data_IF_089663076718
#
_entry.id   IF_089663076718
#
_cell.length_a   1.000
_cell.length_b   1.000
_cell.length_c   1.000
_cell.angle_alpha   90.00
_cell.angle_beta   90.00
_cell.angle_gamma   90.00
#
_symmetry.space_group_name_H-M   'P 1'
#
loop_
_entity.id
_entity.type
_entity.pdbx_description
1 polymer ?
#
# COMPACT_ATOMS: atom_id res chain seq x y z
N UNK A 1 12.09 5.18 -10.36
CA UNK A 1 11.93 6.12 -11.54
C UNK A 1 10.34 5.79 -12.21
N UNK A 2 9.78 6.88 -12.82
CA UNK A 2 8.20 7.19 -13.12
C UNK A 2 8.49 6.07 -14.97
N UNK A 3 7.70 5.16 -15.30
CA UNK A 3 7.81 5.08 -16.38
C UNK A 3 6.58 6.16 -17.33
N UNK A 4 6.88 6.19 -17.97
CA UNK A 4 5.84 7.26 -19.14
C UNK A 4 6.29 6.26 -20.31
N UNK A 5 4.37 5.62 -20.57
CA UNK A 5 4.50 5.15 -21.76
C UNK A 5 3.85 6.46 -23.02
N UNK A 6 4.42 6.01 -24.13
CA UNK A 6 3.98 6.80 -25.35
C UNK A 6 3.98 5.82 -26.62
N UNK A 7 3.49 6.57 -27.99
CA UNK A 7 3.37 5.60 -28.90
C UNK A 7 4.29 5.53 -29.41
N UNK A 8 4.25 4.20 -30.04
CA UNK A 8 5.49 4.21 -31.50
C UNK A 8 6.09 4.95 -31.81
N UNK A 9 5.52 6.13 -32.73
CA UNK A 9 5.87 7.32 -33.27
C UNK A 9 6.85 8.49 -32.58
N UNK A 10 6.28 8.28 -31.49
CA UNK A 10 7.14 9.02 -30.36
C UNK A 10 8.33 8.32 -29.35
N UNK A 11 7.93 7.28 -29.44
CA UNK A 11 9.14 6.42 -28.86
C UNK A 11 10.32 5.94 -29.86
N UNK A 12 10.07 6.30 -30.84
CA UNK A 12 10.99 6.00 -31.79
C UNK A 12 12.12 7.52 -32.19
N UNK A 13 11.12 8.57 -31.65
CA UNK A 13 11.83 10.50 -31.97
C UNK A 13 12.83 10.30 -30.77
N UNK A 14 11.97 9.53 -29.33
CA UNK A 14 13.15 9.86 -28.32
C UNK A 14 13.96 8.80 -28.33
N UNK A 15 14.48 7.84 -29.48
CA UNK A 15 15.75 7.27 -29.33
C UNK A 15 16.20 7.17 -30.26
N UNK A 16 16.35 8.01 -30.99
CA UNK A 16 17.33 9.06 -31.97
C UNK A 16 18.56 8.76 -31.41
N UNK A 17 19.09 8.96 -30.43
CA UNK A 17 20.04 9.16 -29.12
C UNK A 17 20.78 7.27 -28.42
N UNK A 18 19.87 6.65 -29.02
CA UNK A 18 20.67 5.17 -29.25
C UNK A 18 21.51 4.63 -30.27
N UNK A 19 21.91 3.73 -29.85
CA UNK A 19 22.94 3.44 -31.14
C UNK A 19 22.27 2.13 -32.49
N UNK A 20 22.64 2.57 -33.12
CA UNK A 20 21.88 1.64 -34.64
C UNK A 20 21.37 0.46 -34.44
N UNK A 21 22.36 -0.26 -33.15
CA UNK A 21 22.16 -1.51 -33.43
C UNK A 21 20.91 -1.86 -32.12
N UNK A 22 20.75 -1.24 -31.39
CA UNK A 22 19.39 -0.92 -30.63
C UNK A 22 17.89 -0.60 -31.20
N UNK A 23 18.50 0.58 -32.14
CA UNK A 23 17.60 1.28 -33.07
C UNK A 23 16.92 0.44 -33.69
N UNK A 24 17.96 -0.64 -34.37
CA UNK A 24 17.23 -1.18 -35.43
C UNK A 24 16.57 -2.32 -34.56
N UNK A 25 16.85 -3.04 -33.03
CA UNK A 25 16.45 -4.22 -32.37
C UNK A 25 15.19 -3.45 -32.26
N UNK A 26 14.71 -2.47 -31.65
CA UNK A 26 13.77 -1.36 -31.52
C UNK A 26 12.62 -1.59 -32.44
N UNK A 27 13.03 -1.23 -34.07
CA UNK A 27 12.44 -1.34 -34.62
C UNK A 27 11.76 -2.76 -35.31
N UNK A 28 12.53 -3.58 -35.13
CA UNK A 28 12.19 -5.13 -35.38
C UNK A 28 10.64 -5.45 -34.78
N UNK A 29 10.89 -5.43 -33.28
CA UNK A 29 9.99 -5.21 -32.39
C UNK A 29 8.88 -4.73 -32.59
N UNK A 30 9.00 -3.28 -32.91
CA UNK A 30 7.64 -2.33 -33.09
C UNK A 30 6.81 -3.08 -34.38
N UNK A 31 7.99 -3.86 -35.63
CA UNK A 31 7.09 -3.59 -36.76
C UNK A 31 6.23 -5.12 -36.67
N UNK A 32 6.62 -6.10 -35.64
CA UNK A 32 5.99 -7.68 -35.48
C UNK A 32 4.56 -7.36 -34.56
N UNK A 33 4.87 -6.34 -33.74
CA UNK A 33 3.77 -5.93 -32.97
C UNK A 33 2.62 -5.44 -33.53
N UNK A 34 2.49 -4.52 -34.61
CA UNK A 34 1.58 -3.89 -35.43
C UNK A 34 0.19 -4.85 -36.17
N UNK A 35 0.46 -6.16 -35.57
CA UNK A 35 -0.79 -7.13 -36.42
C UNK A 35 -1.91 -7.20 -35.11
N UNK A 36 -1.57 -7.02 -34.03
CA UNK A 36 -2.63 -6.22 -32.75
C UNK A 36 -3.54 -5.40 -33.02
N UNK A 37 -4.21 -5.87 -34.06
CA UNK A 37 -6.03 -4.49 -34.77
C UNK A 37 -6.55 -4.54 -33.18
N UNK A 38 -6.85 -4.92 -32.33
CA UNK A 38 -7.85 -4.77 -30.98
C UNK A 38 -7.07 -4.24 -29.53
N UNK A 39 -5.68 -3.81 -29.54
CA UNK A 39 -5.04 -3.64 -28.64
C UNK A 39 -3.96 -2.01 -28.75
N UNK A 40 -4.64 -1.23 -28.01
CA UNK A 40 -3.30 -0.28 -27.95
C UNK A 40 -2.01 -0.28 -27.21
N UNK A 41 -0.89 -0.49 -27.88
CA UNK A 41 0.32 -0.54 -27.90
C UNK A 41 0.61 0.63 -27.56
N UNK A 42 1.40 0.60 -25.92
CA UNK A 42 2.75 1.75 -26.06
C UNK A 42 4.13 0.79 -25.14
N UNK A 43 4.73 2.08 -25.25
CA UNK A 43 6.01 1.76 -25.60
C UNK A 43 6.92 2.58 -24.12
N UNK A 44 7.36 2.00 -23.05
CA UNK A 44 8.49 3.07 -22.40
C UNK A 44 9.79 2.30 -22.25
N UNK A 45 10.45 2.94 -21.52
CA UNK A 45 11.87 2.47 -21.68
C UNK A 45 12.50 3.19 -20.21
N UNK A 46 13.13 1.57 -19.20
CA UNK A 46 13.60 1.75 -18.03
C UNK A 46 14.88 0.53 -18.09
N UNK A 47 16.14 0.87 -16.86
CA UNK A 47 17.13 0.79 -16.67
C UNK A 47 17.81 -0.97 -17.97
N UNK A 48 17.60 -0.02 -19.12
CA UNK A 48 18.48 -0.69 -20.10
C UNK A 48 16.92 -1.71 -20.96
N UNK A 49 16.15 -1.35 -20.35
CA UNK A 49 14.93 -2.96 -20.68
C UNK A 49 13.50 -1.76 -21.76
N UNK A 50 12.96 -2.41 -22.67
CA UNK A 50 11.76 -2.45 -23.61
C UNK A 50 10.78 -2.43 -22.65
N UNK A 51 9.70 -1.90 -22.22
CA UNK A 51 8.81 -2.00 -21.37
C UNK A 51 7.19 -2.14 -22.31
N UNK A 52 6.74 -2.43 -22.93
CA UNK A 52 5.39 -3.02 -23.42
C UNK A 52 4.25 -2.78 -22.78
N UNK A 53 3.05 -2.08 -22.91
CA UNK A 53 1.90 -2.22 -22.12
C UNK A 53 0.44 -2.50 -23.44
N UNK A 54 -0.05 -3.36 -23.25
CA UNK A 54 -1.34 -3.80 -24.04
C UNK A 54 -2.43 -2.75 -23.25
N UNK A 55 -3.53 -2.46 -24.29
CA UNK A 55 -4.62 -1.83 -23.11
C UNK A 55 -5.88 -2.30 -24.39
N UNK A 56 -6.81 -3.25 -23.77
CA UNK A 56 -8.30 -2.82 -24.66
C UNK A 56 -9.17 -2.61 -23.72
N UNK A 57 -10.53 -2.84 -23.61
CA UNK A 57 -11.37 -1.92 -23.71
C UNK A 57 -12.21 -3.63 -22.65
N UNK A 58 -11.68 -4.73 -23.31
CA UNK A 58 -12.55 -6.18 -22.57
C UNK A 58 -11.65 -6.58 -22.12
N UNK A 59 -10.02 -6.28 -22.24
CA UNK A 59 -8.87 -7.49 -21.34
C UNK A 59 -8.30 -6.26 -20.42
N UNK A 60 -8.43 -4.98 -20.28
CA UNK A 60 -7.76 -4.30 -19.46
C UNK A 60 -6.36 -3.73 -20.00
N UNK A 61 -5.35 -3.60 -19.01
CA UNK A 61 -3.90 -3.66 -19.26
C UNK A 61 -2.99 -5.13 -18.94
N UNK A 62 -2.32 -5.01 -19.95
CA UNK A 62 -1.41 -6.50 -19.89
C UNK A 62 -0.32 -5.65 -20.20
N UNK A 63 0.98 -6.26 -20.12
CA UNK A 63 2.53 -6.13 -20.02
C UNK A 63 3.28 -7.00 -20.49
N UNK A 64 4.11 -7.11 -21.21
CA UNK A 64 5.26 -7.82 -21.54
C UNK A 64 6.30 -8.08 -20.45
N UNK A 65 6.83 -9.02 -20.41
CA UNK A 65 8.26 -9.26 -19.34
C UNK A 65 9.55 -7.97 -20.38
N UNK A 66 9.87 -7.38 -19.24
CA UNK A 66 10.41 -6.04 -19.68
C UNK A 66 12.37 -6.83 -20.80
N UNK A 67 12.03 -6.67 -21.90
CA UNK A 67 13.12 -6.76 -22.89
C UNK A 67 14.32 -5.94 -22.77
N UNK A 68 15.28 -6.89 -22.44
CA UNK A 68 17.14 -6.22 -22.55
C UNK A 68 16.76 -6.52 -23.94
N UNK A 69 17.81 -4.43 -23.72
CA UNK A 69 18.25 -4.23 -25.21
C UNK A 69 19.93 -3.78 -24.80
N UNK A 70 20.48 -4.25 -23.69
CA UNK A 70 21.98 -3.69 -23.90
C UNK A 70 22.11 -5.05 -22.35
N UNK A 71 22.92 -4.90 -22.90
CA UNK A 71 24.03 -6.22 -21.39
C UNK A 71 24.17 -6.01 -20.16
N UNK A 72 24.15 -4.64 -19.84
CA UNK A 72 23.82 -3.65 -18.55
C UNK A 72 22.50 -4.00 -17.86
N UNK A 73 21.46 -4.20 -18.89
CA UNK A 73 20.12 -4.05 -18.57
C UNK A 73 19.51 -4.56 -17.44
N UNK A 74 18.69 -3.82 -16.49
CA UNK A 74 18.24 -5.06 -15.18
C UNK A 74 16.82 -4.58 -14.85
N UNK A 75 16.28 -5.86 -15.86
CA UNK A 75 15.04 -7.00 -16.06
C UNK A 75 14.77 -6.94 -14.41
N UNK A 76 15.07 -6.87 -13.31
CA UNK A 76 14.47 -6.87 -12.11
C UNK A 76 13.90 -5.72 -11.69
N UNK A 77 14.54 -4.58 -11.87
CA UNK A 77 14.77 -3.08 -11.78
C UNK A 77 13.28 -2.62 -12.62
N UNK A 78 13.53 -3.11 -13.99
CA UNK A 78 12.39 -2.58 -14.99
C UNK A 78 11.02 -3.54 -14.38
N UNK A 79 10.90 -4.34 -14.04
CA UNK A 79 9.72 -5.19 -13.50
C UNK A 79 9.09 -4.83 -12.29
N UNK A 80 10.12 -4.14 -11.42
CA UNK A 80 9.98 -3.45 -10.29
C UNK A 80 8.71 -1.95 -10.76
N UNK A 81 9.13 -1.56 -11.62
CA UNK A 81 8.98 -0.26 -12.00
C UNK A 81 7.26 -0.46 -12.56
N UNK A 82 6.98 -1.75 -13.58
CA UNK A 82 5.93 -1.79 -13.82
C UNK A 82 4.76 -1.87 -12.82
N UNK A 83 5.15 -2.75 -11.39
CA UNK A 83 4.25 -2.38 -10.49
C UNK A 83 4.12 -1.15 -9.61
N UNK A 84 5.41 -0.19 -9.97
CA UNK A 84 5.12 0.94 -9.51
C UNK A 84 4.13 1.93 -10.22
N UNK A 85 4.27 1.61 -11.29
CA UNK A 85 3.44 2.33 -12.44
C UNK A 85 2.12 1.65 -12.35
N UNK A 86 1.34 0.46 -12.22
CA UNK A 86 0.06 0.16 -12.31
C UNK A 86 -0.20 0.68 -10.26
N UNK A 87 0.69 0.57 -9.44
CA UNK A 87 -0.09 1.65 -8.16
C UNK A 87 -0.31 2.63 -8.57
N UNK A 88 0.28 3.56 -8.92
CA UNK A 88 0.44 5.03 -9.63
C UNK A 88 -0.79 5.43 -10.72
N UNK A 89 -1.41 4.29 -11.65
CA UNK A 89 -2.18 4.55 -12.11
C UNK A 89 -3.79 3.69 -12.05
N UNK A 90 -3.43 3.12 -10.27
CA UNK A 90 -4.91 2.25 -10.23
C UNK A 90 -5.06 1.27 -10.52
N UNK A 91 -4.23 0.68 -11.49
CA UNK A 91 -4.62 -1.06 -12.29
C UNK A 91 -4.00 -1.91 -11.10
N UNK A 92 -5.54 -2.90 -10.57
CA UNK A 92 -6.05 -2.85 -9.69
C UNK A 92 -5.25 -4.66 -9.64
N UNK A 93 -5.10 -5.15 -11.22
CA UNK A 93 -4.59 -6.42 -11.25
C UNK A 93 -4.13 -6.21 -13.01
N UNK A 94 -3.14 -7.18 -13.02
CA UNK A 94 -2.66 -7.34 -14.23
C UNK A 94 -1.47 -7.85 -14.38
N UNK A 95 -1.72 -9.23 -16.07
CA UNK A 95 -0.77 -10.12 -16.14
C UNK A 95 0.42 -9.74 -17.22
N UNK A 96 1.55 -10.35 -16.37
CA UNK A 96 2.54 -10.06 -16.91
C UNK A 96 3.05 -12.15 -17.43
N UNK A 97 3.52 -12.13 -19.20
CA UNK A 97 3.62 -13.28 -19.38
C UNK A 97 4.90 -13.33 -19.21
N UNK A 98 5.76 -14.03 -18.39
CA UNK A 98 7.16 -14.53 -18.60
C UNK A 98 7.73 -15.71 -18.81
N UNK A 99 8.89 -16.16 -18.52
CA UNK A 99 9.74 -17.15 -19.32
C UNK A 99 10.03 -18.00 -18.27
N UNK A 100 10.06 -19.57 -17.69
CA UNK A 100 10.89 -20.10 -16.32
C UNK A 100 12.03 -19.79 -16.16
N UNK A 101 12.78 -19.15 -17.38
CA UNK A 101 14.25 -18.88 -17.25
C UNK A 101 14.49 -17.52 -16.51
N UNK A 102 13.07 -15.97 -16.75
CA UNK A 102 13.26 -14.71 -16.53
C UNK A 102 12.62 -15.22 -15.28
N UNK A 103 11.93 -15.86 -14.70
CA UNK A 103 11.49 -15.83 -13.17
C UNK A 103 12.18 -15.68 -12.27
N UNK A 104 13.42 -16.52 -11.81
CA UNK A 104 14.42 -15.75 -10.91
C UNK A 104 14.87 -14.97 -11.15
N UNK A 105 15.38 -13.61 -12.45
CA UNK A 105 15.49 -12.70 -12.46
C UNK A 105 14.80 -11.73 -11.53
N UNK A 106 13.09 -11.51 -12.13
CA UNK A 106 12.39 -10.98 -11.73
C UNK A 106 11.98 -11.08 -10.43
N UNK A 107 11.78 -12.45 -9.80
CA UNK A 107 11.98 -12.67 -8.59
C UNK A 107 12.46 -11.64 -7.45
N UNK A 108 13.92 -11.38 -7.73
CA UNK A 108 14.93 -10.76 -7.27
C UNK A 108 14.65 -9.34 -6.70
N UNK A 109 13.84 -9.16 -7.43
CA UNK A 109 13.23 -7.81 -7.58
C UNK A 109 11.61 -7.23 -7.34
N UNK A 110 11.09 -8.26 -6.99
CA UNK A 110 9.24 -7.98 -6.97
C UNK A 110 9.30 -8.48 -5.60
N UNK A 111 8.62 -7.77 -4.94
CA UNK A 111 8.09 -8.03 -3.12
C UNK A 111 6.28 -8.76 -3.39
N UNK A 112 6.08 -8.24 -4.59
CA UNK A 112 4.38 -8.48 -4.27
C UNK A 112 3.89 -9.11 -5.98
N UNK A 113 4.05 -10.46 -6.16
CA UNK A 113 3.43 -11.11 -7.18
C UNK A 113 2.67 -12.35 -6.89
N UNK A 114 2.01 -12.84 -7.65
CA UNK A 114 2.05 -14.13 -7.58
C UNK A 114 1.93 -15.15 -8.70
N UNK A 115 2.47 -16.21 -8.57
CA UNK A 115 2.33 -16.92 -9.76
C UNK A 115 1.02 -17.45 -10.45
N UNK A 116 0.42 -17.04 -11.92
CA UNK A 116 -0.70 -17.76 -12.34
C UNK A 116 -0.25 -18.59 -13.71
N UNK A 117 -0.98 -19.52 -13.74
CA UNK A 117 -0.97 -20.44 -15.21
C UNK A 117 -2.19 -20.12 -16.07
N UNK A 118 -1.54 -19.59 -17.12
CA UNK A 118 -2.27 -18.92 -18.06
C UNK A 118 -3.51 -20.07 -18.49
N UNK A 119 -4.54 -20.14 -19.10
CA UNK A 119 -5.30 -21.21 -19.68
C UNK A 119 -4.54 -22.09 -21.22
N UNK A 120 -3.51 -21.16 -21.50
CA UNK A 120 -2.68 -22.49 -22.70
C UNK A 120 -1.76 -22.55 -21.77
N UNK A 121 -1.47 -23.08 -20.48
CA UNK A 121 -0.10 -23.33 -19.35
C UNK A 121 0.68 -22.34 -19.93
N UNK A 122 0.65 -21.70 -20.36
CA UNK A 122 2.26 -20.30 -20.19
C UNK A 122 2.48 -19.98 -18.85
N UNK A 123 3.44 -19.34 -18.06
CA UNK A 123 3.51 -19.40 -16.79
C UNK A 123 2.96 -17.84 -16.60
N UNK A 124 2.36 -16.86 -15.72
CA UNK A 124 2.06 -15.30 -15.73
C UNK A 124 2.74 -15.26 -14.65
N UNK A 125 2.92 -14.05 -14.04
CA UNK A 125 2.92 -13.40 -12.78
C UNK A 125 1.83 -12.36 -13.30
N UNK A 126 0.58 -12.35 -11.98
CA UNK A 126 -0.37 -11.68 -10.97
C UNK A 126 0.42 -10.80 -10.52
N UNK A 127 0.39 -9.20 -11.14
CA UNK A 127 0.67 -7.95 -9.72
C UNK A 127 -0.47 -7.90 -9.17
N UNK A 128 -0.36 -8.39 -8.06
CA UNK A 128 -1.23 -7.52 -7.01
C UNK A 128 -1.01 -6.13 -6.71
N UNK A 129 -1.83 -5.21 -6.86
CA UNK A 129 -1.21 -3.54 -6.41
C UNK A 129 -2.56 -3.48 -5.39
N UNK A 130 -3.32 -4.35 -4.85
CA UNK A 130 -4.07 -4.29 -3.86
C UNK A 130 -3.44 -4.66 -2.60
N UNK A 131 -4.00 -4.13 -1.72
CA UNK A 131 -3.69 -4.41 -0.25
C UNK A 131 -3.70 -5.68 0.49
N UNK A 132 -2.94 -6.52 0.52
CA UNK A 132 -3.21 -7.51 1.85
C UNK A 132 -3.72 -7.63 2.02
N UNK A 133 -4.15 -8.96 1.31
CA UNK A 133 -4.89 -9.96 1.66
C UNK A 133 -4.91 -10.79 2.92
N UNK A 134 -5.40 -10.53 4.42
CA UNK A 134 -4.97 -10.63 5.51
C UNK A 134 -6.59 -11.59 5.82
N UNK A 135 -6.57 -12.11 5.87
CA UNK A 135 -7.97 -12.99 6.55
C UNK A 135 -8.44 -13.00 7.89
N UNK A 136 -7.55 -12.07 8.40
CA UNK A 136 -7.81 -11.89 10.15
C UNK A 136 -7.08 -11.31 10.50
N UNK A 137 -7.57 -10.10 11.08
CA UNK A 137 -7.04 -9.34 11.89
C UNK A 137 -5.81 -9.78 12.75
N UNK A 138 -5.12 -8.66 12.43
CA UNK A 138 -4.04 -9.09 13.83
C UNK A 138 -4.10 -8.80 15.18
N UNK A 139 -3.70 -10.27 15.98
CA UNK A 139 -3.68 -9.84 17.74
C UNK A 139 -2.27 -9.62 18.26
N UNK A 140 -2.87 -8.36 19.02
CA UNK A 140 -1.35 -7.68 19.80
C UNK A 140 -1.33 -7.62 21.13
N UNK A 141 -0.48 -8.41 21.82
CA UNK A 141 -0.35 -8.10 23.25
C UNK A 141 1.30 -6.84 23.47
N UNK A 142 0.41 -5.80 24.13
CA UNK A 142 1.93 -5.19 24.41
C UNK A 142 1.84 -4.55 25.49
N UNK A 143 2.36 -5.20 26.55
CA UNK A 143 2.38 -4.97 27.80
C UNK A 143 1.06 -5.71 28.35
N UNK A 144 -0.21 -4.55 29.21
CA UNK A 144 -1.18 -5.43 29.84
C UNK A 144 -2.65 -4.58 28.43
N UNK A 145 -1.83 -4.23 27.47
CA UNK A 145 -3.03 -3.50 26.17
C UNK A 145 -3.01 -4.27 24.98
N UNK A 146 -4.26 -4.62 24.73
CA UNK A 146 -4.04 -5.87 23.50
C UNK A 146 -5.01 -5.02 22.39
N UNK A 147 -4.47 -5.00 21.37
CA UNK A 147 -4.96 -4.35 20.39
C UNK A 147 -5.87 -5.27 19.58
N UNK A 148 -7.37 -5.80 19.03
CA UNK A 148 -7.64 -6.48 18.36
C UNK A 148 -9.11 -6.21 17.49
N UNK A 149 -10.24 -7.27 17.53
CA UNK A 149 -11.23 -6.65 17.19
C UNK A 149 -12.02 -6.11 18.06
N UNK A 150 -13.37 -5.41 17.23
CA UNK A 150 -14.13 -4.94 18.23
C UNK A 150 -15.21 -5.72 18.83
N UNK A 151 -15.40 -5.98 19.94
CA UNK A 151 -16.71 -6.66 20.45
C UNK A 151 -17.87 -5.65 20.29
N UNK A 152 -18.73 -6.39 20.50
CA UNK A 152 -20.19 -5.34 20.21
C UNK A 152 -20.40 -4.82 21.54
N UNK A 153 -19.74 -4.79 22.76
CA UNK A 153 -20.03 -4.47 24.02
C UNK A 153 -18.81 -2.99 24.24
N UNK A 154 -18.37 -2.71 23.21
CA UNK A 154 -17.67 -1.76 22.90
C UNK A 154 -17.98 -0.40 21.88
N UNK A 155 -19.22 -0.53 21.66
CA UNK A 155 -19.76 0.26 20.50
C UNK A 155 -20.52 1.10 21.30
N UNK A 156 -20.73 1.57 22.57
CA UNK A 156 -20.94 3.10 23.16
C UNK A 156 -19.95 3.86 23.31
N UNK A 157 -18.81 3.13 24.02
CA UNK A 157 -17.99 3.86 23.70
C UNK A 157 -16.54 4.32 23.06
N UNK A 158 -16.87 3.38 21.73
CA UNK A 158 -16.43 4.02 20.67
C UNK A 158 -16.93 4.74 19.46
N UNK A 159 -18.59 5.16 20.20
CA UNK A 159 -19.43 6.42 19.63
C UNK A 159 -18.76 7.25 20.50
N UNK A 160 -18.94 7.44 21.50
CA UNK A 160 -18.01 8.62 22.55
C UNK A 160 -16.77 8.84 21.85
N UNK A 161 -15.83 7.82 21.70
CA UNK A 161 -14.27 8.45 20.92
C UNK A 161 -14.45 8.82 19.74
N UNK A 162 -15.24 8.88 18.43
CA UNK A 162 -15.65 8.96 17.23
C UNK A 162 -16.18 10.65 17.48
N UNK A 163 -17.15 10.40 18.13
CA UNK A 163 -17.81 11.61 18.15
C UNK A 163 -17.21 12.86 18.88
N UNK A 164 -15.89 12.94 19.76
CA UNK A 164 -15.24 13.56 20.25
C UNK A 164 -14.75 14.14 19.42
N UNK A 165 -15.61 15.93 19.40
CA UNK A 165 -14.55 16.74 18.80
C UNK A 165 -12.96 17.27 18.68
N UNK A 166 -12.71 17.16 20.12
CA UNK A 166 -11.69 17.68 20.67
C UNK A 166 -10.64 16.37 20.12
N UNK A 167 -10.88 15.27 20.53
CA UNK A 167 -9.95 14.31 19.55
C UNK A 167 -9.59 14.55 17.94
N UNK A 168 -11.13 14.47 17.37
CA UNK A 168 -11.32 14.58 15.81
C UNK A 168 -10.57 15.58 15.22
N UNK A 169 -10.35 16.85 16.09
CA UNK A 169 -10.37 18.13 15.29
C UNK A 169 -8.63 18.08 14.56
N UNK A 170 -8.32 17.03 15.04
CA UNK A 170 -6.05 16.93 14.24
C UNK A 170 -6.54 15.56 13.48
N UNK A 171 -7.46 14.83 12.92
CA UNK A 171 -7.88 13.83 12.14
C UNK A 171 -7.99 14.54 10.87
N UNK A 172 -7.08 14.31 9.57
CA UNK A 172 -7.88 14.43 8.15
C UNK A 172 -8.93 13.77 8.06
N UNK A 173 -9.89 13.04 8.47
CA UNK A 173 -10.98 12.41 7.99
C UNK A 173 -12.13 12.38 9.24
N UNK A 174 -13.17 12.83 8.84
CA UNK A 174 -14.09 12.24 10.38
C UNK A 174 -15.26 11.76 9.64
N UNK A 175 -15.14 10.22 9.98
CA UNK A 175 -16.43 9.46 10.04
C UNK A 175 -17.68 10.09 9.93
N UNK A 176 -18.32 11.08 10.59
CA UNK A 176 -19.48 12.22 10.68
C UNK A 176 -19.97 12.25 9.33
N UNK A 177 -18.58 12.39 8.50
CA UNK A 177 -19.40 12.95 6.86
C UNK A 177 -19.82 11.78 6.19
N UNK A 178 -19.36 11.01 6.42
CA UNK A 178 -19.82 9.08 5.30
C UNK A 178 -21.50 9.04 6.71
N UNK A 179 -21.15 8.72 7.64
CA UNK A 179 -22.28 8.44 8.45
C UNK A 179 -23.02 9.22 9.81
N UNK A 180 -23.64 10.32 9.15
CA UNK A 180 -23.60 11.49 9.77
C UNK A 180 -24.51 11.22 11.53
N UNK A 181 -25.17 10.15 11.37
CA UNK A 181 -26.35 9.47 12.28
C UNK A 181 -25.71 8.58 12.85
N UNK A 182 -24.25 7.55 12.63
CA UNK A 182 -23.92 6.39 12.93
C UNK A 182 -24.01 6.31 14.58
N UNK A 183 -24.18 4.98 15.04
CA UNK A 183 -24.23 4.83 16.40
C UNK A 183 -22.79 3.72 16.31
N UNK A 184 -22.44 3.99 17.49
CA UNK A 184 -20.91 3.16 17.52
C UNK A 184 -21.10 1.53 17.29
N UNK A 185 -21.95 0.86 17.21
CA UNK A 185 -22.48 -0.11 15.90
C UNK A 185 -22.15 -0.13 14.69
N UNK A 186 -22.78 0.93 13.98
CA UNK A 186 -22.53 1.00 12.54
C UNK A 186 -20.98 1.97 12.66
N UNK A 187 -20.52 2.38 13.33
CA UNK A 187 -19.56 2.55 13.37
C UNK A 187 -18.18 0.85 13.16
N UNK A 188 -18.47 0.24 14.31
CA UNK A 188 -17.46 -1.23 14.37
C UNK A 188 -18.15 -1.92 12.84
N UNK A 189 -19.33 -2.00 12.38
CA UNK A 189 -19.64 -2.23 11.43
C UNK A 189 -19.22 -2.16 9.89
N UNK A 190 -18.88 -0.48 10.26
CA UNK A 190 -17.68 -0.04 8.75
C UNK A 190 -16.57 -0.31 8.65
N UNK A 191 -15.61 -0.09 10.57
CA UNK A 191 -14.96 -0.72 10.11
C UNK A 191 -14.41 -2.16 9.48
N UNK A 192 -15.47 -2.62 10.10
CA UNK A 192 -15.27 -4.51 9.56
C UNK A 192 -15.17 -4.37 7.68
N UNK A 193 -16.38 -3.56 7.30
CA UNK A 193 -16.37 -3.57 5.62
C UNK A 193 -15.11 -3.10 4.93
N UNK A 194 -14.50 -2.11 5.81
CA UNK A 194 -13.10 -1.47 5.73
C UNK A 194 -11.72 -2.52 5.66
N UNK A 195 -12.19 -3.25 6.34
CA UNK A 195 -11.28 -4.37 6.65
C UNK A 195 -11.85 -5.43 5.16
N UNK A 196 -12.31 -5.56 5.53
CA UNK A 196 -12.86 -6.75 4.06
C UNK A 196 -12.91 -6.33 2.63
N UNK A 197 -13.24 -5.15 2.51
CA UNK A 197 -12.59 -4.08 1.48
C UNK A 197 -11.06 -4.12 1.17
N UNK A 198 -9.88 -4.37 2.32
CA UNK A 198 -8.61 -3.83 2.10
C UNK A 198 -8.34 -2.65 2.15
N UNK A 199 -9.45 -1.83 2.97
CA UNK A 199 -9.32 -0.38 2.61
C UNK A 199 -8.18 0.41 4.12
N UNK A 200 -8.55 -0.40 5.20
CA UNK A 200 -7.95 0.24 6.18
C UNK A 200 -7.83 -1.37 7.47
N UNK A 201 -7.58 -1.14 8.17
CA UNK A 201 -7.23 -2.15 9.71
C UNK A 201 -7.52 -1.35 10.76
N UNK A 202 -8.97 -1.53 11.46
CA UNK A 202 -9.25 -0.89 12.25
C UNK A 202 -9.31 -1.31 13.88
N UNK A 203 -8.30 -1.39 14.46
CA UNK A 203 -8.11 -2.05 16.29
C UNK A 203 -8.87 -1.71 16.76
N UNK A 204 -10.03 -2.58 18.04
CA UNK A 204 -9.73 -1.95 19.10
C UNK A 204 -8.90 -2.14 20.38
N UNK A 205 -8.63 -1.10 20.65
CA UNK A 205 -7.29 -0.96 21.70
C UNK A 205 -7.92 -1.50 23.29
N UNK A 206 -7.66 -2.37 24.46
CA UNK A 206 -8.53 -2.43 25.24
C UNK A 206 -7.17 -2.94 26.58
N UNK A 207 -7.62 -2.37 27.68
CA UNK A 207 -6.85 -2.83 29.23
C UNK A 207 -7.58 -3.74 29.58
N UNK A 208 -6.59 -4.91 30.83
CA UNK A 208 -7.34 -5.68 31.44
C UNK A 208 -7.08 -4.96 32.86
N UNK A 209 -8.56 -4.66 33.27
CA UNK A 209 -9.11 -3.32 34.35
C UNK A 209 -10.16 -4.33 34.88
N UNK A 210 -9.88 -4.56 36.42
CA UNK A 210 -11.38 -5.06 37.22
C UNK A 210 -11.41 -6.59 36.57
N UNK A 211 -10.66 -7.30 36.25
CA UNK A 211 -11.17 -8.17 35.80
C UNK A 211 -11.81 -8.61 34.48
N UNK A 212 -12.07 -7.37 33.36
CA UNK A 212 -12.67 -7.33 32.60
C UNK A 212 -11.83 -6.88 31.48
N UNK A 213 -11.75 -7.00 29.91
CA UNK A 213 -11.01 -6.16 28.85
C UNK A 213 -12.01 -4.95 28.89
N UNK A 214 -11.44 -3.77 29.23
CA UNK A 214 -12.14 -2.35 29.13
C UNK A 214 -11.19 -1.39 27.51
N UNK A 215 -12.20 -0.85 26.93
CA UNK A 215 -12.09 -0.53 25.66
C UNK A 215 -11.82 0.93 25.89
N UNK A 216 -10.09 1.27 25.77
CA UNK A 216 -9.79 2.65 26.00
C UNK A 216 -9.03 3.50 24.79
N UNK A 217 -9.34 2.63 23.63
CA UNK A 217 -9.66 3.36 22.09
C UNK A 217 -8.92 2.80 20.87
N UNK A 218 -8.43 3.24 19.97
CA UNK A 218 -8.49 2.38 18.48
C UNK A 218 -6.35 2.79 18.11
N UNK A 219 -6.90 2.05 17.39
CA UNK A 219 -5.30 2.03 16.26
C UNK A 219 -5.91 1.59 15.01
N UNK A 220 -5.16 2.37 14.07
CA UNK A 220 -5.56 2.31 12.68
C UNK A 220 -4.51 1.70 11.82
N UNK A 221 -4.20 1.01 11.08
CA UNK A 221 -3.59 1.14 9.46
C UNK A 221 -4.03 1.17 8.04
N UNK A 222 -3.66 1.87 7.81
CA UNK A 222 -4.34 2.93 6.42
C UNK A 222 -3.59 3.07 5.31
N UNK A 223 -4.16 3.42 4.43
CA UNK A 223 -3.33 4.41 3.21
C UNK A 223 -2.24 3.17 2.64
N UNK A 224 -2.65 1.73 2.42
CA UNK A 224 -1.72 0.68 2.11
C UNK A 224 -1.07 1.16 0.56
N UNK A 225 0.23 1.07 0.38
CA UNK A 225 0.74 1.43 -0.74
C UNK A 225 0.92 -0.01 -1.84
N UNK A 226 0.73 -1.24 -1.42
CA UNK A 226 0.99 -2.39 -1.82
C UNK A 226 2.59 -2.67 -2.05
N UNK A 227 3.18 -1.59 -1.68
CA UNK A 227 4.81 -1.97 -1.38
C UNK A 227 5.12 -2.40 0.00
N UNK A 228 4.15 -2.38 0.93
CA UNK A 228 4.53 -2.82 2.34
C UNK A 228 5.25 -1.25 3.11
N UNK A 229 4.20 -0.49 2.65
CA UNK A 229 3.96 0.65 3.38
C UNK A 229 2.16 1.10 3.57
N UNK A 230 2.12 1.42 4.84
CA UNK A 230 0.50 2.11 5.28
C UNK A 230 1.29 3.38 6.41
N UNK A 231 -0.05 4.18 6.57
CA UNK A 231 -0.45 4.96 7.43
C UNK A 231 -0.72 4.45 8.49
N UNK A 232 -0.67 5.00 9.72
CA UNK A 232 -0.84 4.56 11.15
C UNK A 232 -1.88 6.01 11.52
N UNK A 233 -2.71 5.87 12.09
CA UNK A 233 -3.11 6.86 13.06
C UNK A 233 -3.84 5.53 14.22
N UNK A 234 -3.97 6.75 15.74
CA UNK A 234 -4.60 6.25 16.74
C UNK A 234 -5.58 7.44 17.30
N UNK A 235 -6.46 6.95 18.58
CA UNK A 235 -7.13 7.71 19.39
C UNK A 235 -7.43 7.11 20.88
N UNK A 236 -7.11 8.01 21.96
CA UNK A 236 -7.61 7.26 23.47
C UNK A 236 -8.51 7.63 23.93
N UNK A 237 -9.28 7.28 24.56
CA UNK A 237 -10.06 8.03 25.02
C UNK A 237 -9.89 8.81 26.16
N UNK A 238 -10.54 10.31 26.45
CA UNK A 238 -9.69 11.18 27.22
C UNK A 238 -9.54 10.91 28.47
N UNK A 239 -10.70 10.05 29.47
CA UNK A 239 -10.19 9.06 30.66
C UNK A 239 -8.68 8.75 30.92
N UNK A 240 -8.05 7.84 29.80
CA UNK A 240 -6.83 7.39 29.56
C UNK A 240 -5.92 7.84 29.51
N UNK A 241 -6.13 9.66 29.15
CA UNK A 241 -4.80 10.31 28.58
C UNK A 241 -3.61 10.12 29.99
N UNK A 242 -2.47 10.81 29.27
CA UNK A 242 -1.06 10.85 30.15
C UNK A 242 -0.76 9.52 30.96
N UNK A 243 -1.36 8.33 30.30
CA UNK A 243 -1.49 6.63 31.27
C UNK A 243 -0.51 6.06 30.19
N UNK A 244 0.14 6.35 29.33
CA UNK A 244 1.36 5.60 28.28
C UNK A 244 0.55 5.27 27.55
N UNK A 245 -1.07 4.96 27.42
CA UNK A 245 -1.48 4.37 26.24
C UNK A 245 -1.70 4.28 24.46
N UNK A 246 -1.37 6.08 24.39
CA UNK A 246 -1.18 6.23 22.84
C UNK A 246 0.05 5.48 22.55
N UNK A 247 1.17 5.37 23.70
CA UNK A 247 2.51 4.87 22.99
C UNK A 247 2.30 3.20 22.95
N UNK A 248 1.44 2.72 23.43
CA UNK A 248 0.96 1.40 23.86
C UNK A 248 0.93 0.59 22.39
N UNK A 249 -0.54 1.67 22.47
CA UNK A 249 -0.98 0.90 20.86
C UNK A 249 -0.16 1.33 20.30
N UNK A 250 0.51 2.82 19.53
CA UNK A 250 1.26 2.79 18.45
C UNK A 250 2.35 2.25 18.45
N UNK A 251 3.26 1.00 19.23
CA UNK A 251 4.13 -0.29 19.65
C UNK A 251 2.90 -1.26 18.71
N UNK A 252 1.97 -1.45 19.48
CA UNK A 252 0.88 -2.84 19.24
C UNK A 252 0.60 -2.54 17.59
N UNK A 253 0.84 -1.39 16.94
CA UNK A 253 0.31 -1.32 15.39
C UNK A 253 1.53 -1.28 14.92
N UNK A 254 2.53 -1.31 15.22
CA UNK A 254 4.21 -1.38 14.37
C UNK A 254 4.12 -3.05 14.77
N UNK A 255 3.51 -3.81 15.87
CA UNK A 255 3.73 -5.10 15.65
C UNK A 255 2.77 -6.26 14.75
N UNK A 256 1.66 -5.31 14.96
CA UNK A 256 0.73 -5.48 13.98
C UNK A 256 1.03 -5.37 12.57
N UNK A 257 1.79 -4.32 12.26
CA UNK A 257 1.86 -4.58 11.18
C UNK A 257 3.18 -5.34 10.86
N UNK A 258 4.04 -5.73 11.44
CA UNK A 258 4.82 -6.43 11.28
C UNK A 258 4.63 -7.90 10.95
N UNK A 259 3.80 -8.43 11.94
CA UNK A 259 2.89 -9.66 11.59
C UNK A 259 1.96 -9.85 9.87
N UNK A 260 1.70 -8.93 9.91
CA UNK A 260 1.24 -8.65 7.86
C UNK A 260 1.80 -8.23 6.61
N UNK A 261 3.45 -8.37 7.63
CA UNK A 261 4.63 -8.20 6.85
C UNK A 261 5.04 -6.75 6.04
N UNK A 262 4.58 -5.78 6.67
CA UNK A 262 4.54 -4.30 6.18
C UNK A 262 5.84 -4.19 6.56
N UNK A 263 6.94 -3.32 5.81
CA UNK A 263 8.01 -2.77 5.61
C UNK A 263 7.85 -1.42 6.75
N UNK A 264 7.20 -0.60 6.41
CA UNK A 264 7.58 0.66 6.81
C UNK A 264 5.73 1.22 7.35
N UNK A 265 6.14 2.05 8.06
CA UNK A 265 4.98 2.59 8.76
C UNK A 265 4.72 4.23 8.91
N UNK A 266 4.11 4.68 8.67
CA UNK A 266 4.42 6.38 8.05
C UNK A 266 2.94 7.04 8.71
N UNK A 267 3.43 8.08 10.29
CA UNK A 267 2.60 8.56 10.85
C UNK A 267 2.67 10.20 10.59
N UNK A 268 1.31 10.69 9.46
CA UNK A 268 1.82 12.43 9.46
C UNK A 268 0.90 12.98 10.53
N UNK A 269 1.30 13.85 11.05
CA UNK A 269 0.89 14.62 12.13
C UNK A 269 0.59 16.18 12.11
N UNK A 270 -0.18 16.81 12.01
CA UNK A 270 -0.99 18.29 12.39
C UNK A 270 0.31 19.16 13.05
N UNK A 271 0.88 20.01 12.47
CA UNK A 271 1.74 21.15 13.35
C UNK A 271 1.14 21.98 14.85
N UNK A 272 0.12 21.74 14.56
CA UNK A 272 -0.81 21.85 16.00
C UNK A 272 -0.87 20.86 16.95
N UNK A 273 -0.81 19.64 16.40
CA UNK A 273 -0.81 18.12 17.64
C UNK A 273 -0.02 17.83 18.44
N UNK A 274 0.66 18.89 19.48
CA UNK A 274 1.69 18.38 20.27
C UNK A 274 1.71 16.98 21.12
N UNK A 275 0.69 16.63 21.26
CA UNK A 275 0.75 15.69 22.06
C UNK A 275 1.25 14.36 21.11
N UNK A 276 0.78 14.02 19.86
CA UNK A 276 1.35 12.81 19.03
C UNK A 276 2.58 13.78 18.21
N UNK A 277 3.04 14.93 18.12
CA UNK A 277 4.10 15.16 17.99
C UNK A 277 5.34 14.91 19.34
N UNK A 278 4.84 14.98 20.78
CA UNK A 278 5.69 14.53 21.81
C UNK A 278 5.95 12.75 21.55
N UNK A 279 4.79 12.20 21.16
CA UNK A 279 4.99 11.09 21.50
C UNK A 279 5.82 10.32 20.06
N UNK A 280 5.42 10.83 19.08
CA UNK A 280 6.09 9.90 18.25
C UNK A 280 7.50 10.59 17.73
N UNK A 281 8.12 12.01 18.48
CA UNK A 281 9.29 12.06 18.38
C UNK A 281 10.26 11.52 19.39
N UNK A 282 9.86 10.25 19.94
CA UNK A 282 10.54 9.18 21.07
C UNK A 282 10.90 8.24 20.38
N UNK A 283 10.50 7.98 19.03
CA UNK A 283 10.71 6.85 18.38
C UNK A 283 11.36 6.83 16.78
N UNK A 284 11.15 8.32 16.31
CA UNK A 284 12.19 9.21 15.10
C UNK A 284 11.91 10.21 14.98
N UNK A 285 12.93 10.49 14.21
CA UNK A 285 13.22 12.14 13.79
C UNK A 285 12.11 12.29 12.65
N UNK A 286 10.92 13.27 13.30
CA UNK A 286 10.08 13.52 11.70
C UNK A 286 10.68 14.27 10.86
N UNK A 287 10.33 14.82 9.74
CA UNK A 287 10.32 15.60 8.64
C UNK A 287 9.04 16.44 8.75
N UNK A 288 9.42 18.03 8.74
CA UNK A 288 8.71 18.94 8.79
C UNK A 288 8.32 19.91 7.37
N UNK A 289 6.83 19.75 7.15
CA UNK A 289 6.64 20.71 6.16
C UNK A 289 5.55 21.89 6.70
N UNK A 290 4.70 22.79 6.15
CA UNK A 290 4.15 23.92 6.03
C UNK A 290 2.88 23.47 7.36
N UNK A 291 2.72 22.72 6.88
CA UNK A 291 1.05 21.69 7.74
C UNK A 291 1.09 20.77 8.53
N UNK A 292 2.41 19.64 8.07
CA UNK A 292 2.33 18.66 8.64
C UNK A 292 3.88 18.41 9.71
N UNK A 293 3.83 17.12 10.57
CA UNK A 293 5.59 16.96 10.22
C UNK A 293 5.14 14.94 10.28
N UNK A 294 5.82 14.48 9.48
CA UNK A 294 5.92 13.31 9.03
C UNK A 294 7.07 12.36 9.69
N UNK A 295 6.41 11.61 10.20
CA UNK A 295 7.37 10.64 10.54
C UNK A 295 7.70 9.13 9.99
N UNK A 296 8.33 8.50 9.46
CA UNK A 296 8.97 6.95 8.96
C UNK A 296 9.40 6.16 10.21
N UNK A 297 8.89 5.15 10.18
CA UNK A 297 9.44 3.91 10.90
C UNK A 297 9.72 2.81 10.05
N UNK A 298 10.76 2.11 10.74
CA UNK A 298 10.95 0.49 9.93
C UNK A 298 10.80 -0.52 10.69
N UNK A 299 9.63 -1.19 10.01
CA UNK A 299 8.96 -2.22 10.83
C UNK A 299 9.70 -3.32 11.10
N UNK A 300 11.03 -3.46 9.90
CA UNK A 300 11.94 -4.55 10.39
C UNK A 300 13.39 -4.56 11.68
N UNK A 301 13.07 -3.26 12.01
CA UNK A 301 14.49 -2.63 12.78
C UNK A 301 13.57 -2.78 14.67
N UNK A 302 12.69 -3.03 14.65
CA UNK A 302 12.03 -3.38 15.85
C UNK A 302 11.78 -4.49 16.42
#
# INVERSE_FOLDING_TARGET
>A
MKLKFVSADEFYRAFSELSLEEESACREFTDAESDFDDFEIAYSYAFGCIILRYYSEEAGYHFEAPIPLVDSADVGKAFVSITEYCVLESIEETVIGISPDELDLMLRGAERYSLAEDEDGSLAVRIITECMECEFLPEVLCEDLYLGEFAASYADKYEELLKNANLNCHFGYNILDDIPNGTGVDFIENARREFENSESMTFAATVFENGENVFVGEGVLYAFDGRGNACVSFRVLPEYHRRGIGSRIFMALLEAAKQIGLKKVIAEVKNENAPSLCLLSKYAKGTKDAEKVTFEFSVSAL
#
